data_IF_941622246976
#
_entry.id   IF_941622246976
#
_cell.length_a   1.000
_cell.length_b   1.000
_cell.length_c   1.000
_cell.angle_alpha   90.00
_cell.angle_beta   90.00
_cell.angle_gamma   90.00
#
_symmetry.space_group_name_H-M   'P 1'
#
loop_
_entity.id
_entity.type
_entity.pdbx_description
1 polymer ?
#
# COMPACT_ATOMS: atom_id res chain seq x y z
N UNK A 1 -9.49 -27.16 0.79
CA UNK A 1 -10.19 -26.65 -0.11
C UNK A 1 -9.28 -25.89 -1.08
N UNK A 2 -9.05 -26.36 -2.26
CA UNK A 2 -8.83 -25.41 -3.32
C UNK A 2 -8.19 -24.42 -3.09
N UNK A 3 -7.15 -24.27 -3.74
CA UNK A 3 -6.90 -23.77 -4.98
C UNK A 3 -6.93 -22.09 -5.18
N UNK A 4 -5.87 -21.44 -5.52
CA UNK A 4 -4.64 -21.36 -6.87
C UNK A 4 -3.69 -20.57 -6.81
N UNK A 5 -2.58 -20.77 -7.23
CA UNK A 5 -1.20 -19.96 -7.50
C UNK A 5 -1.09 -20.13 -9.08
N UNK A 6 -1.18 -18.33 -9.50
CA UNK A 6 -0.33 -18.57 -11.00
C UNK A 6 -0.46 -17.14 -11.33
N UNK A 7 0.33 -16.13 -11.92
CA UNK A 7 1.53 -16.63 -12.76
C UNK A 7 2.09 -15.09 -13.30
N UNK A 8 2.99 -14.69 -12.58
CA UNK A 8 4.23 -14.27 -13.59
C UNK A 8 4.83 -14.08 -14.58
N UNK A 9 4.69 -13.43 -15.70
CA UNK A 9 4.91 -13.66 -17.05
C UNK A 9 6.62 -13.90 -16.55
N UNK A 10 7.31 -14.41 -17.52
CA UNK A 10 8.67 -14.17 -18.08
C UNK A 10 8.61 -14.95 -19.61
N UNK A 11 7.88 -14.66 -20.68
CA UNK A 11 8.47 -14.94 -21.71
C UNK A 11 9.82 -13.99 -22.49
N UNK A 12 10.54 -14.74 -22.36
CA UNK A 12 12.19 -14.62 -22.79
C UNK A 12 12.92 -15.46 -22.59
N UNK A 13 13.63 -15.95 -23.61
CA UNK A 13 14.29 -17.34 -23.47
C UNK A 13 13.82 -18.53 -24.30
N UNK A 14 13.18 -18.33 -25.61
CA UNK A 14 13.39 -19.47 -26.57
C UNK A 14 13.56 -18.57 -28.01
N UNK A 15 15.31 -18.12 -28.25
CA UNK A 15 15.59 -17.87 -30.00
C UNK A 15 16.75 -17.70 -29.57
N UNK A 16 17.34 -19.17 -29.72
CA UNK A 16 18.45 -19.56 -29.75
C UNK A 16 18.86 -20.89 -29.99
N UNK A 17 18.13 -21.88 -30.25
CA UNK A 17 18.09 -23.62 -30.41
C UNK A 17 17.55 -23.66 -32.17
N UNK A 18 17.63 -23.09 -32.83
CA UNK A 18 17.78 -23.52 -34.43
C UNK A 18 18.47 -22.98 -35.89
N UNK A 19 19.71 -23.37 -35.32
CA UNK A 19 20.55 -23.20 -36.66
C UNK A 19 21.79 -24.00 -36.51
N UNK A 20 21.39 -25.61 -36.18
CA UNK A 20 22.38 -26.16 -36.46
C UNK A 20 21.62 -27.83 -37.21
N UNK A 21 20.83 -27.64 -37.85
CA UNK A 21 20.17 -29.03 -38.63
C UNK A 21 20.11 -29.02 -39.96
N UNK A 22 21.32 -28.78 -40.61
CA UNK A 22 21.36 -28.78 -42.09
C UNK A 22 22.75 -28.73 -42.68
N UNK A 23 23.49 -30.09 -41.86
CA UNK A 23 24.46 -30.71 -42.54
C UNK A 23 25.40 -32.35 -41.80
N UNK A 24 24.25 -33.14 -41.71
CA UNK A 24 24.19 -34.39 -42.08
C UNK A 24 23.79 -35.16 -42.76
N UNK A 25 24.58 -35.04 -44.07
CA UNK A 25 24.29 -36.16 -44.67
C UNK A 25 25.40 -36.40 -46.04
N UNK A 26 26.52 -36.78 -45.99
CA UNK A 26 26.94 -37.32 -46.94
C UNK A 26 28.06 -38.08 -46.31
N UNK A 27 28.49 -38.77 -45.54
CA UNK A 27 29.29 -39.96 -45.37
C UNK A 27 28.87 -40.61 -45.03
N UNK A 28 28.65 -41.66 -46.41
CA UNK A 28 28.92 -42.89 -46.67
C UNK A 28 30.16 -43.57 -47.02
N UNK A 29 30.89 -43.92 -45.83
CA UNK A 29 32.11 -44.84 -46.11
C UNK A 29 31.11 -46.07 -46.52
N UNK A 30 31.58 -47.38 -47.72
CA UNK A 30 31.02 -48.18 -47.98
C UNK A 30 32.47 -48.53 -49.17
N UNK A 31 33.68 -48.89 -48.52
CA UNK A 31 34.64 -50.22 -48.77
C UNK A 31 33.64 -51.24 -49.32
N UNK A 32 33.31 -51.61 -50.26
CA UNK A 32 32.49 -53.07 -50.88
C UNK A 32 32.35 -53.13 -52.50
N UNK A 33 33.09 -54.80 -52.75
CA UNK A 33 33.05 -53.89 -54.56
C UNK A 33 31.92 -55.03 -54.77
N UNK A 34 31.49 -54.75 -56.48
CA UNK A 34 30.65 -55.68 -57.18
C UNK A 34 29.72 -55.18 -57.98
N UNK A 35 29.64 -55.17 -59.33
CA UNK A 35 29.17 -55.39 -60.06
C UNK A 35 27.88 -54.36 -60.76
N UNK A 36 28.18 -53.16 -61.85
CA UNK A 36 27.33 -53.51 -62.76
C UNK A 36 26.41 -51.86 -62.56
N UNK A 37 26.92 -50.90 -62.57
CA UNK A 37 26.18 -49.77 -63.81
C UNK A 37 27.19 -48.48 -63.42
N UNK A 38 26.85 -48.10 -65.13
CA UNK A 38 27.56 -47.04 -65.63
C UNK A 38 27.72 -45.83 -64.97
N UNK A 39 29.11 -45.73 -63.80
CA UNK A 39 29.13 -44.10 -63.44
C UNK A 39 28.97 -43.31 -63.77
N UNK A 40 28.02 -42.48 -64.17
CA UNK A 40 28.73 -41.12 -64.89
C UNK A 40 29.59 -40.08 -64.02
N UNK A 41 30.52 -39.75 -65.12
CA UNK A 41 32.60 -39.60 -64.93
C UNK A 41 31.96 -38.35 -63.31
N UNK A 42 32.84 -38.60 -62.53
CA UNK A 42 33.25 -37.93 -61.38
C UNK A 42 32.93 -35.87 -61.64
N UNK A 43 33.17 -35.84 -63.18
CA UNK A 43 32.78 -34.53 -63.93
C UNK A 43 31.57 -34.13 -64.04
N UNK A 44 30.98 -35.09 -64.33
CA UNK A 44 29.29 -34.82 -64.83
C UNK A 44 28.84 -34.72 -63.08
N UNK A 45 29.16 -35.69 -62.59
CA UNK A 45 28.36 -35.45 -60.96
C UNK A 45 29.19 -33.87 -60.27
N UNK A 46 29.77 -33.43 -60.83
CA UNK A 46 30.50 -32.30 -60.20
C UNK A 46 29.82 -31.09 -61.05
N UNK A 47 29.72 -31.58 -62.03
CA UNK A 47 29.03 -30.16 -63.19
C UNK A 47 27.30 -29.87 -63.09
N UNK A 48 26.86 -30.71 -61.85
CA UNK A 48 25.31 -31.42 -61.58
C UNK A 48 25.83 -30.76 -60.59
N UNK A 49 26.24 -30.76 -59.32
CA UNK A 49 26.79 -29.88 -58.57
C UNK A 49 26.57 -28.43 -58.15
N UNK A 50 27.45 -28.17 -59.00
CA UNK A 50 27.67 -26.81 -59.93
C UNK A 50 26.41 -26.28 -60.12
N UNK A 51 25.73 -26.81 -61.41
CA UNK A 51 24.80 -26.43 -61.70
C UNK A 51 23.20 -26.02 -60.54
N UNK A 52 23.20 -27.03 -59.53
CA UNK A 52 22.46 -26.93 -58.69
C UNK A 52 22.56 -26.07 -57.62
N UNK A 53 23.90 -25.98 -56.79
CA UNK A 53 24.21 -24.58 -56.42
C UNK A 53 24.24 -23.25 -56.78
N UNK A 54 24.43 -23.15 -58.46
CA UNK A 54 24.06 -21.77 -59.23
C UNK A 54 22.64 -21.75 -59.05
N UNK A 55 21.54 -22.56 -59.36
CA UNK A 55 20.45 -22.40 -59.64
C UNK A 55 19.51 -21.93 -57.85
N UNK A 56 20.36 -22.61 -56.82
CA UNK A 56 19.84 -22.18 -55.76
C UNK A 56 19.84 -20.73 -55.17
N UNK A 57 21.44 -20.36 -55.64
CA UNK A 57 21.83 -19.34 -55.73
C UNK A 57 21.00 -18.28 -56.08
N UNK A 58 20.31 -18.57 -57.14
CA UNK A 58 19.41 -17.47 -58.27
C UNK A 58 18.18 -17.39 -57.41
N UNK A 59 17.60 -18.41 -57.05
CA UNK A 59 16.06 -18.89 -56.39
C UNK A 59 16.41 -17.82 -55.17
N UNK A 60 17.09 -17.94 -54.54
CA UNK A 60 17.63 -17.03 -53.39
C UNK A 60 17.26 -15.71 -53.57
N UNK A 61 18.47 -14.81 -54.75
CA UNK A 61 18.79 -13.80 -54.99
C UNK A 61 17.23 -13.10 -55.26
N UNK A 62 16.30 -14.06 -56.01
CA UNK A 62 14.83 -13.59 -57.02
C UNK A 62 13.77 -13.27 -55.17
N UNK A 63 14.06 -14.18 -54.46
CA UNK A 63 13.71 -14.10 -52.93
C UNK A 63 13.49 -12.84 -52.44
N UNK A 64 14.83 -12.78 -52.12
CA UNK A 64 15.60 -11.57 -51.53
C UNK A 64 15.04 -10.37 -52.27
N UNK A 65 15.00 -10.42 -53.28
CA UNK A 65 14.10 -9.37 -54.69
C UNK A 65 12.73 -8.97 -53.80
N UNK A 66 12.35 -10.01 -54.29
CA UNK A 66 11.10 -10.05 -54.15
C UNK A 66 10.64 -9.71 -52.63
N UNK A 67 10.91 -10.18 -51.77
CA UNK A 67 10.75 -9.60 -50.03
C UNK A 67 11.36 -7.75 -49.93
N UNK A 68 12.02 -7.29 -50.49
CA UNK A 68 12.51 -5.65 -50.60
C UNK A 68 11.29 -5.31 -51.31
N UNK A 69 10.50 -5.93 -52.59
CA UNK A 69 9.51 -5.14 -52.87
C UNK A 69 8.40 -5.10 -51.90
N UNK A 70 8.13 -6.48 -51.59
CA UNK A 70 7.14 -6.21 -50.71
C UNK A 70 6.96 -5.40 -49.24
N UNK A 71 8.65 -5.63 -48.73
CA UNK A 71 8.54 -4.44 -47.69
C UNK A 71 8.35 -3.14 -47.94
N UNK A 72 8.62 -2.66 -49.18
CA UNK A 72 9.30 -1.45 -49.31
C UNK A 72 7.07 -0.67 -49.88
N UNK A 73 6.37 -2.16 -50.91
CA UNK A 73 4.68 -1.75 -50.60
C UNK A 73 4.29 -1.58 -49.31
N UNK A 74 4.62 -2.42 -48.32
CA UNK A 74 4.20 -2.25 -46.75
C UNK A 74 4.36 -0.95 -46.52
N UNK A 75 5.81 -0.48 -46.10
CA UNK A 75 6.26 0.73 -45.76
C UNK A 75 5.38 1.72 -46.62
N UNK A 76 5.12 1.42 -47.61
CA UNK A 76 4.04 2.64 -48.57
C UNK A 76 2.75 2.81 -48.12
N UNK A 77 1.88 1.69 -48.25
CA UNK A 77 0.69 1.48 -47.55
C UNK A 77 0.88 1.69 -46.28
N UNK A 78 1.68 1.34 -45.35
CA UNK A 78 1.33 2.03 -43.99
C UNK A 78 1.80 4.12 -43.88
N UNK A 79 2.52 4.24 -44.65
CA UNK A 79 2.81 5.68 -45.28
C UNK A 79 1.11 6.69 -45.41
N UNK A 80 0.84 5.61 -46.42
CA UNK A 80 -0.55 6.51 -47.43
C UNK A 80 -1.78 5.80 -45.97
N UNK A 81 -1.35 5.14 -45.26
CA UNK A 81 -2.44 4.56 -44.41
C UNK A 81 -1.99 5.61 -43.04
N UNK A 82 -0.77 6.64 -43.06
CA UNK A 82 -0.89 7.60 -42.07
C UNK A 82 -1.34 8.46 -42.89
N UNK A 83 -2.90 9.53 -42.39
CA UNK A 83 -3.37 8.93 -41.35
C UNK A 83 -4.73 9.47 -41.56
N UNK A 84 -5.52 8.51 -41.49
CA UNK A 84 -7.04 8.46 -41.52
C UNK A 84 -7.67 9.03 -39.79
N UNK A 85 -8.48 9.99 -39.84
CA UNK A 85 -8.53 10.80 -38.79
C UNK A 85 -9.09 9.69 -37.74
N UNK A 86 -9.62 8.60 -38.02
CA UNK A 86 -10.47 7.57 -37.87
C UNK A 86 -9.30 6.85 -36.42
N UNK A 87 -7.77 6.77 -37.28
CA UNK A 87 -6.86 5.87 -35.95
C UNK A 87 -6.90 7.00 -35.26
N UNK A 88 -5.91 8.14 -35.73
CA UNK A 88 -6.02 9.28 -34.58
C UNK A 88 -6.75 9.17 -33.58
N UNK A 89 -8.04 9.77 -33.48
CA UNK A 89 -9.85 9.81 -32.75
C UNK A 89 -9.24 8.42 -31.80
N UNK A 90 -9.44 6.91 -32.38
CA UNK A 90 -9.37 5.87 -31.54
C UNK A 90 -7.79 6.16 -30.44
N UNK A 91 -6.88 6.59 -30.71
CA UNK A 91 -5.84 7.24 -30.09
C UNK A 91 -6.17 7.68 -28.65
N UNK A 92 -6.61 8.79 -29.43
CA UNK A 92 -7.41 9.61 -28.44
C UNK A 92 -8.29 9.20 -27.66
N UNK A 93 -9.40 8.36 -27.81
CA UNK A 93 -10.45 7.82 -27.07
C UNK A 93 -9.99 6.85 -26.21
N UNK A 94 -8.55 5.87 -26.65
CA UNK A 94 -7.91 5.02 -25.51
C UNK A 94 -7.45 6.00 -24.74
N UNK A 95 -6.55 7.10 -24.90
CA UNK A 95 -5.78 7.99 -23.82
C UNK A 95 -7.02 8.63 -23.00
N UNK A 96 -8.17 8.79 -23.42
CA UNK A 96 -9.12 9.56 -22.29
C UNK A 96 -9.53 8.77 -21.66
N UNK A 97 -9.89 7.40 -22.15
CA UNK A 97 -10.31 6.22 -21.16
C UNK A 97 -8.85 6.12 -20.05
N UNK A 98 -8.07 5.98 -20.58
CA UNK A 98 -7.07 5.71 -19.51
C UNK A 98 -7.01 6.94 -18.35
N UNK A 99 -7.03 7.81 -18.95
CA UNK A 99 -7.26 9.28 -17.80
C UNK A 99 -8.42 9.27 -17.01
N UNK A 100 -9.37 8.95 -16.95
CA UNK A 100 -11.19 8.76 -16.28
C UNK A 100 -10.72 7.52 -15.74
N UNK A 101 -9.86 6.49 -16.42
CA UNK A 101 -9.80 5.34 -15.08
C UNK A 101 -8.68 5.92 -13.67
N UNK A 102 -7.64 6.21 -14.20
CA UNK A 102 -7.04 6.70 -13.13
C UNK A 102 -7.69 7.31 -12.37
N UNK A 103 -8.21 8.57 -12.54
CA UNK A 103 -9.18 9.69 -11.88
C UNK A 103 -10.51 9.18 -11.10
N UNK A 104 -10.89 7.93 -11.33
CA UNK A 104 -11.51 7.36 -10.62
C UNK A 104 -10.71 6.77 -9.53
N UNK A 105 -9.79 6.02 -9.97
CA UNK A 105 -9.29 4.79 -8.57
C UNK A 105 -9.06 6.08 -7.81
N UNK A 106 -8.13 7.26 -8.17
CA UNK A 106 -7.57 8.22 -7.29
C UNK A 106 -8.53 8.63 -6.13
N UNK A 107 -9.89 8.95 -6.82
CA UNK A 107 -10.87 8.83 -6.14
C UNK A 107 -11.38 8.21 -4.88
N UNK A 108 -11.92 7.04 -5.55
CA UNK A 108 -12.03 5.92 -4.43
C UNK A 108 -10.75 5.66 -3.53
N UNK A 109 -9.38 6.13 -3.60
CA UNK A 109 -8.74 5.91 -2.87
C UNK A 109 -8.52 6.66 -1.67
N UNK A 110 -8.63 8.07 -2.36
CA UNK A 110 -8.79 9.42 -1.25
C UNK A 110 -10.55 9.40 -0.31
N UNK A 111 -11.66 8.59 -0.76
CA UNK A 111 -12.78 8.44 -0.07
C UNK A 111 -12.33 7.29 1.19
N UNK A 112 -11.26 6.19 0.51
CA UNK A 112 -11.51 4.87 1.47
C UNK A 112 -10.44 5.78 2.58
N UNK A 113 -9.57 6.64 2.43
CA UNK A 113 -8.85 6.98 3.39
C UNK A 113 -9.34 7.95 4.19
N UNK A 114 -10.55 8.74 4.05
CA UNK A 114 -11.38 9.75 4.51
C UNK A 114 -12.20 8.68 5.69
N UNK A 115 -13.26 7.28 4.91
CA UNK A 115 -13.50 6.47 5.77
C UNK A 115 -12.28 6.15 6.52
N UNK A 116 -11.28 5.60 6.67
CA UNK A 116 -10.15 5.08 7.54
C UNK A 116 -9.97 6.26 8.83
N UNK A 117 -9.77 7.38 8.31
CA UNK A 117 -9.52 8.51 9.22
C UNK A 117 -10.88 8.76 10.31
N UNK A 118 -12.38 8.56 9.26
CA UNK A 118 -13.13 8.84 10.28
C UNK A 118 -13.50 7.65 11.61
N UNK A 119 -12.86 6.35 10.94
CA UNK A 119 -13.70 5.24 12.27
C UNK A 119 -12.06 5.83 13.06
N UNK A 120 -12.38 6.40 13.84
CA UNK A 120 -11.68 6.58 14.93
C UNK A 120 -11.21 5.22 15.41
N UNK A 121 -10.10 5.01 15.47
CA UNK A 121 -9.12 4.46 16.22
C UNK A 121 -10.06 4.23 17.70
N UNK A 122 -10.90 3.23 17.65
CA UNK A 122 -11.23 2.31 19.34
C UNK A 122 -10.04 1.71 19.52
N UNK A 123 -9.07 2.17 19.70
CA UNK A 123 -8.01 0.93 20.24
C UNK A 123 -8.29 -0.06 20.98
N UNK A 124 -8.16 -1.44 20.62
CA UNK A 124 -8.51 -2.42 20.95
C UNK A 124 -8.76 -2.38 22.91
N UNK A 125 -10.23 -2.14 23.05
CA UNK A 125 -10.31 -2.01 24.19
C UNK A 125 -9.41 -3.08 25.29
N UNK A 126 -8.63 -2.85 25.30
CA UNK A 126 -7.34 -3.96 26.53
C UNK A 126 -8.60 -3.90 27.83
N UNK A 127 -8.93 -5.42 27.55
CA UNK A 127 -10.14 -6.01 28.64
C UNK A 127 -9.44 -5.42 30.13
N UNK A 128 -8.20 -5.50 30.73
CA UNK A 128 -7.88 -4.45 31.92
C UNK A 128 -8.55 -3.43 31.99
N UNK A 129 -8.96 -2.71 32.65
CA UNK A 129 -9.37 -1.27 33.47
C UNK A 129 -8.04 -0.75 34.22
N UNK A 130 -7.48 0.31 33.69
CA UNK A 130 -6.34 0.52 34.34
C UNK A 130 -6.53 0.83 35.55
N UNK A 131 -5.31 0.50 36.36
CA UNK A 131 -4.95 0.38 37.93
C UNK A 131 -5.48 2.00 38.34
N UNK A 132 -6.55 1.69 39.11
CA UNK A 132 -6.59 3.10 40.49
C UNK A 132 -5.23 3.20 41.33
N UNK A 133 -4.54 4.16 41.65
CA UNK A 133 -3.92 4.50 42.56
C UNK A 133 -4.24 5.84 43.23
N UNK A 134 -4.30 5.58 45.19
CA UNK A 134 -5.18 6.47 45.33
C UNK A 134 -3.85 6.91 46.56
N UNK A 135 -3.35 8.56 46.49
CA UNK A 135 -2.38 8.74 46.94
C UNK A 135 -3.18 9.63 48.31
N UNK A 136 -4.23 9.90 48.18
CA UNK A 136 -5.33 11.03 48.91
C UNK A 136 -6.51 10.41 49.81
N UNK A 137 -7.28 11.36 50.61
CA UNK A 137 -8.52 10.52 50.89
C UNK A 137 -9.24 10.28 50.28
N UNK A 138 -9.84 9.14 49.67
CA UNK A 138 -11.10 8.76 48.42
C UNK A 138 -12.30 9.08 49.39
N UNK A 139 -12.55 8.63 50.65
CA UNK A 139 -13.37 8.65 51.71
C UNK A 139 -14.71 10.15 50.91
N UNK A 140 -14.21 11.07 51.94
CA UNK A 140 -15.21 11.76 51.36
C UNK A 140 -15.11 13.03 49.98
N UNK A 141 -15.05 12.16 48.73
CA UNK A 141 -15.01 12.83 47.70
C UNK A 141 -16.18 12.34 46.60
N UNK A 142 -17.04 13.36 46.56
CA UNK A 142 -18.01 13.28 46.19
C UNK A 142 -18.74 12.09 44.95
N UNK A 143 -19.97 11.12 45.16
CA UNK A 143 -19.44 10.29 44.15
C UNK A 143 -19.70 10.74 42.61
N UNK A 144 -20.16 11.91 42.13
CA UNK A 144 -20.07 12.22 40.95
C UNK A 144 -18.68 11.95 40.73
N UNK A 145 -17.57 13.15 41.25
CA UNK A 145 -16.20 12.91 40.75
C UNK A 145 -16.01 11.71 40.91
N UNK A 146 -16.10 10.23 41.71
CA UNK A 146 -15.84 9.19 41.38
C UNK A 146 -16.25 8.56 40.29
N UNK A 147 -17.81 8.67 40.04
CA UNK A 147 -17.95 8.90 38.61
C UNK A 147 -17.22 8.89 37.48
N UNK A 148 -16.86 9.87 37.30
CA UNK A 148 -15.60 10.63 36.41
C UNK A 148 -14.27 10.00 36.54
N UNK A 149 -13.81 9.55 37.45
CA UNK A 149 -12.33 9.37 37.29
C UNK A 149 -12.84 7.76 36.67
N UNK A 150 -13.64 7.52 37.09
CA UNK A 150 -13.90 5.82 37.12
C UNK A 150 -14.23 5.83 35.46
N UNK A 151 -14.85 6.66 34.90
CA UNK A 151 -15.05 6.93 33.32
C UNK A 151 -13.58 7.10 32.54
N UNK A 152 -12.48 8.34 33.28
CA UNK A 152 -11.64 8.87 33.23
C UNK A 152 -10.49 7.08 32.91
N UNK A 153 -10.54 6.48 33.60
CA UNK A 153 -9.62 5.14 33.84
C UNK A 153 -10.11 4.56 32.94
N UNK A 154 -11.35 4.02 32.56
CA UNK A 154 -11.63 3.17 31.82
C UNK A 154 -11.14 3.58 30.43
N UNK A 155 -11.72 5.07 30.02
CA UNK A 155 -11.38 5.56 28.67
C UNK A 155 -9.80 5.91 28.50
N UNK A 156 -9.10 5.83 29.37
CA UNK A 156 -7.90 7.16 28.97
C UNK A 156 -6.99 6.04 29.80
N UNK A 157 -6.83 4.93 30.61
CA UNK A 157 -6.28 4.08 31.36
C UNK A 157 -5.84 4.32 32.76
N UNK A 158 -4.57 3.54 33.11
CA UNK A 158 -4.60 3.79 34.39
C UNK A 158 -4.57 5.12 34.95
N UNK A 159 -5.30 5.64 36.14
CA UNK A 159 -5.14 6.78 37.21
C UNK A 159 -4.66 6.95 38.10
N UNK A 160 -3.90 7.97 38.34
CA UNK A 160 -3.45 8.42 39.99
C UNK A 160 -3.97 9.32 40.89
N UNK A 161 -4.49 9.22 42.10
CA UNK A 161 -5.05 10.57 42.52
C UNK A 161 -3.61 11.03 43.30
N UNK A 162 -3.53 12.12 43.48
CA UNK A 162 -2.49 13.16 43.85
C UNK A 162 -3.13 13.51 45.36
N UNK A 163 -4.28 14.21 44.99
CA UNK A 163 -4.88 15.15 45.89
C UNK A 163 -6.31 15.76 45.86
N UNK A 164 -7.27 15.37 47.02
CA UNK A 164 -9.02 15.39 47.19
C UNK A 164 -8.94 17.04 48.32
N UNK A 165 -8.60 16.21 49.45
CA UNK A 165 -8.47 17.31 50.92
C UNK A 165 -7.73 17.96 50.81
N UNK A 166 -7.39 19.32 51.04
CA UNK A 166 -6.59 20.07 51.66
C UNK A 166 -7.18 20.84 53.11
N UNK A 167 -5.90 20.87 53.97
CA UNK A 167 -6.49 21.97 55.13
C UNK A 167 -6.12 23.19 54.71
N UNK A 168 -6.60 23.90 55.18
CA UNK A 168 -6.01 25.71 54.90
C UNK A 168 -5.01 25.84 55.03
N UNK A 169 -3.81 25.50 55.75
CA UNK A 169 -2.11 25.33 56.16
C UNK A 169 -1.70 24.72 54.78
N UNK A 170 -1.68 23.92 54.64
CA UNK A 170 -1.94 22.70 53.31
C UNK A 170 -1.88 23.43 51.67
N UNK A 171 -3.08 24.14 52.11
CA UNK A 171 -3.69 24.76 50.98
C UNK A 171 -2.94 25.41 50.54
N UNK A 172 -2.61 27.04 51.50
CA UNK A 172 -2.04 27.95 51.68
C UNK A 172 -0.56 27.84 51.09
N UNK A 173 0.28 26.57 51.43
CA UNK A 173 1.79 26.05 51.58
C UNK A 173 1.47 25.64 49.98
N UNK A 174 0.86 25.35 48.94
CA UNK A 174 0.56 24.67 47.50
C UNK A 174 0.73 26.24 46.86
N UNK A 175 0.24 27.26 47.34
CA UNK A 175 -0.45 28.47 46.28
C UNK A 175 -1.65 28.58 46.67
N UNK A 176 -2.72 27.76 46.75
CA UNK A 176 -4.06 27.34 46.72
C UNK A 176 -4.71 28.86 46.80
N UNK A 177 -5.84 28.94 46.35
CA UNK A 177 -6.78 30.22 46.69
C UNK A 177 -7.48 29.86 48.15
N UNK A 178 -7.89 30.80 48.72
CA UNK A 178 -9.07 30.69 49.96
C UNK A 178 -9.98 30.39 49.42
N UNK A 179 -10.61 30.13 48.42
CA UNK A 179 -12.08 29.57 47.92
C UNK A 179 -11.64 28.45 47.56
N UNK A 180 -11.02 27.37 47.59
CA UNK A 180 -10.64 26.27 46.97
C UNK A 180 -11.60 24.93 47.14
N UNK A 181 -11.72 24.67 45.89
CA UNK A 181 -12.54 23.43 46.69
C UNK A 181 -12.36 22.29 47.13
N UNK A 182 -10.83 22.30 47.36
CA UNK A 182 -10.04 21.22 48.08
C UNK A 182 -10.13 21.10 49.66
N UNK A 183 -10.87 22.41 50.26
CA UNK A 183 -10.73 22.73 51.38
C UNK A 183 -12.30 21.80 52.21
N UNK A 184 -13.31 21.74 50.70
CA UNK A 184 -14.24 21.10 51.09
C UNK A 184 -14.43 19.48 50.58
N UNK A 185 -13.42 18.72 50.07
CA UNK A 185 -13.10 17.83 49.50
C UNK A 185 -13.92 17.52 48.18
N UNK A 186 -14.53 19.07 47.26
CA UNK A 186 -14.95 18.89 46.46
C UNK A 186 -14.07 18.89 45.09
N UNK A 187 -12.86 18.70 45.00
CA UNK A 187 -11.84 18.99 44.52
C UNK A 187 -11.08 17.81 44.11
N UNK A 188 -10.60 17.14 42.81
CA UNK A 188 -9.63 15.79 42.28
C UNK A 188 -8.47 16.30 41.85
N UNK A 189 -7.15 16.29 42.40
CA UNK A 189 -5.95 16.32 41.25
C UNK A 189 -5.71 14.69 40.76
N UNK A 190 -5.56 15.05 39.68
CA UNK A 190 -4.85 13.29 39.06
C UNK A 190 -3.82 13.20 38.43
N UNK A 191 -3.53 11.84 38.07
CA UNK A 191 -2.13 12.07 36.52
C UNK A 191 -3.20 10.62 35.67
N UNK A 192 -3.14 9.99 34.99
CA UNK A 192 -3.27 9.75 33.54
C UNK A 192 -2.36 9.33 33.13
N UNK A 193 -1.55 8.03 32.87
CA UNK A 193 -0.45 7.35 32.70
C UNK A 193 -0.49 6.65 31.06
N UNK A 194 -2.36 6.78 30.90
CA UNK A 194 -2.20 6.20 29.13
C UNK A 194 -2.70 6.84 28.14
N UNK A 195 -3.24 7.12 27.46
CA UNK A 195 -3.66 7.95 26.45
C UNK A 195 -4.36 8.89 26.49
N UNK A 196 -4.18 10.01 26.76
CA UNK A 196 -4.53 11.28 26.93
C UNK A 196 -5.14 12.79 25.90
N UNK A 197 -4.95 12.05 24.77
CA UNK A 197 -5.83 12.45 23.45
C UNK A 197 -6.93 12.72 23.25
N UNK A 198 -7.63 14.31 24.16
CA UNK A 198 -8.76 14.41 23.54
C UNK A 198 -9.41 14.30 25.31
N UNK A 199 -8.74 14.16 26.26
CA UNK A 199 -9.17 14.43 27.80
C UNK A 199 -9.53 15.37 28.13
N UNK A 200 -8.89 17.14 28.10
CA UNK A 200 -9.42 17.98 28.46
C UNK A 200 -10.79 18.33 27.92
N UNK A 201 -11.13 18.07 26.19
CA UNK A 201 -12.57 17.77 25.66
C UNK A 201 -13.31 17.14 26.52
N UNK A 202 -13.07 16.20 26.49
CA UNK A 202 -13.68 15.07 27.67
C UNK A 202 -14.26 15.70 29.09
N UNK A 203 -13.38 16.25 29.91
CA UNK A 203 -13.81 17.07 31.01
C UNK A 203 -14.41 18.34 30.70
N UNK A 204 -14.13 18.77 29.62
CA UNK A 204 -15.08 20.06 29.25
C UNK A 204 -16.20 19.68 29.19
N UNK A 205 -16.73 18.99 28.83
CA UNK A 205 -18.14 18.33 28.28
C UNK A 205 -19.05 17.54 29.23
N UNK A 206 -17.92 17.11 30.08
CA UNK A 206 -18.81 16.30 30.73
C UNK A 206 -19.23 16.88 32.12
N UNK A 207 -20.95 16.08 32.11
CA UNK A 207 -21.92 17.11 32.47
C UNK A 207 -21.06 17.06 34.37
N UNK A 208 -21.09 16.02 35.05
CA UNK A 208 -20.43 15.52 36.28
C UNK A 208 -19.45 16.69 36.76
N UNK A 209 -18.86 17.34 36.21
CA UNK A 209 -17.43 18.17 36.34
C UNK A 209 -17.79 19.36 36.24
N UNK A 210 -17.47 20.32 37.47
CA UNK A 210 -17.93 22.02 37.36
C UNK A 210 -16.39 22.44 36.72
N UNK A 211 -15.72 22.84 37.62
CA UNK A 211 -14.47 23.18 37.10
C UNK A 211 -13.33 22.22 36.47
N UNK A 212 -12.33 22.79 35.70
CA UNK A 212 -11.66 21.66 35.15
C UNK A 212 -10.31 22.42 34.58
N UNK A 213 -9.29 22.27 34.93
CA UNK A 213 -7.43 22.49 34.88
C UNK A 213 -6.78 21.24 34.16
N UNK A 214 -5.79 21.99 33.19
CA UNK A 214 -4.47 20.77 33.25
C UNK A 214 -3.41 21.58 33.81
N UNK A 215 -2.62 21.17 34.42
CA UNK A 215 -1.11 22.26 35.03
C UNK A 215 -0.21 21.82 33.90
N UNK A 216 0.49 22.79 33.62
CA UNK A 216 2.37 22.41 33.06
C UNK A 216 2.88 20.79 33.67
N UNK A 217 2.60 20.80 35.08
CA UNK A 217 2.89 19.65 35.24
C UNK A 217 2.55 18.06 35.43
N UNK A 218 1.26 18.35 34.58
CA UNK A 218 0.61 17.45 34.05
C UNK A 218 -0.41 16.45 35.18
N UNK A 219 -0.44 17.08 36.21
CA UNK A 219 -2.11 17.32 36.76
C UNK A 219 -3.31 17.93 36.09
N UNK A 220 -4.20 16.81 36.37
CA UNK A 220 -5.29 17.63 35.95
C UNK A 220 -6.10 17.38 37.37
N UNK A 221 -6.90 18.47 37.18
CA UNK A 221 -7.69 18.94 37.82
C UNK A 221 -9.75 19.22 37.36
N UNK A 222 -10.39 18.51 38.32
CA UNK A 222 -11.43 18.35 38.42
C UNK A 222 -12.06 19.21 39.84
N UNK A 223 -13.19 19.61 39.34
CA UNK A 223 -14.57 20.33 40.94
C UNK A 223 -15.83 20.04 40.77
N UNK A 224 -16.28 20.53 41.87
CA UNK A 224 -17.54 20.34 41.86
C UNK A 224 -18.19 21.66 41.56
N UNK A 225 -17.49 22.96 41.60
CA UNK A 225 -18.44 24.24 41.50
C UNK A 225 -18.79 24.08 40.13
N UNK A 226 -19.48 25.49 39.85
CA UNK A 226 -19.89 26.18 38.62
C UNK A 226 -18.90 25.78 37.36
N UNK A 227 -19.41 25.93 36.04
CA UNK A 227 -18.90 25.10 34.78
C UNK A 227 -17.68 26.33 34.52
N UNK A 228 -16.61 26.10 34.27
CA UNK A 228 -15.32 27.22 34.21
C UNK A 228 -14.40 26.14 34.19
N UNK A 229 -12.61 26.82 33.77
CA UNK A 229 -11.57 26.76 33.51
C UNK A 229 -10.86 27.88 33.95
N UNK A 230 -9.75 27.58 34.51
CA UNK A 230 -8.66 28.40 34.74
C UNK A 230 -7.05 27.67 34.42
#
# INVERSE_FOLDING_TARGET
MFRIFSLAKPACMVVLFAMLTACSQTGTSSYGGGFGFSAATTTEQRQAKIFAARKRARATAIAKRKAFIKKRQDHRLKRAGLKTHAVKAAKNRASKRRIKKRRATKAKLARYKIKRTKKAFIGKKSRAIGRLKINASWKCVPSRLKKVIAQVRRRYGAVTINSTYRSRRRNRRAGGKKKSYHLHCRAVDFRVRGRTRGLTRFLARHPLVGGWKRYPSGFYHIDTGPKRTW
#
